data_IF_623648875999
#
_entry.id   IF_623648875999
#
_cell.length_a   1.000
_cell.length_b   1.000
_cell.length_c   1.000
_cell.angle_alpha   90.00
_cell.angle_beta   90.00
_cell.angle_gamma   90.00
#
_symmetry.space_group_name_H-M   'P 1'
#
loop_
_entity.id
_entity.type
_entity.pdbx_description
1 polymer ?
#
# COMPACT_ATOMS: atom_id res chain seq x y z
N UNK A 1 -12.83 -16.19 -6.86
CA UNK A 1 -11.58 -15.35 -7.74
C UNK A 1 -10.24 -15.84 -7.22
N UNK A 2 -9.36 -15.82 -8.21
CA UNK A 2 -8.08 -16.31 -7.85
C UNK A 2 -7.29 -14.74 -7.18
N UNK A 3 -6.84 -15.84 -6.17
CA UNK A 3 -5.96 -14.21 -5.20
C UNK A 3 -4.63 -14.45 -5.57
N UNK A 4 -4.42 -13.11 -6.39
CA UNK A 4 -3.33 -13.25 -6.87
C UNK A 4 -2.05 -12.88 -5.52
N UNK A 5 -0.88 -13.10 -6.00
CA UNK A 5 0.20 -13.42 -5.48
C UNK A 5 1.27 -12.13 -5.02
N UNK A 6 1.06 -10.88 -4.82
CA UNK A 6 2.32 -10.33 -4.10
C UNK A 6 3.99 -10.64 -4.20
N UNK A 7 4.38 -10.14 -5.03
CA UNK A 7 6.20 -10.28 -4.64
C UNK A 7 6.76 -9.05 -4.05
N UNK A 8 7.58 -9.38 -2.81
CA UNK A 8 8.26 -8.14 -2.19
C UNK A 8 9.39 -8.11 -3.14
N UNK A 9 9.73 -7.21 -3.39
CA UNK A 9 10.91 -7.03 -4.33
C UNK A 9 12.15 -5.83 -2.94
N UNK A 10 12.41 -6.44 -1.92
CA UNK A 10 13.30 -5.72 -0.64
C UNK A 10 14.58 -5.78 -1.11
N UNK A 11 14.97 -5.24 -2.30
CA UNK A 11 16.68 -5.36 -3.00
C UNK A 11 17.21 -3.70 -2.65
N UNK A 12 18.69 -4.25 -2.35
CA UNK A 12 19.45 -2.67 -1.88
C UNK A 12 19.67 -1.68 -3.48
N UNK A 13 19.28 -2.37 -4.95
CA UNK A 13 19.35 -2.22 -6.07
C UNK A 13 18.47 -2.38 -7.25
N UNK A 14 19.05 -1.65 -8.59
CA UNK A 14 17.83 -2.08 -9.05
C UNK A 14 18.75 -3.60 -9.85
N UNK A 15 20.73 -3.90 -9.96
CA UNK A 15 21.13 -4.91 -10.51
C UNK A 15 20.54 -6.44 -9.77
N UNK A 16 20.21 -6.53 -8.24
CA UNK A 16 19.93 -7.61 -7.59
C UNK A 16 18.36 -7.42 -7.88
N UNK A 17 17.79 -6.33 -7.95
CA UNK A 17 16.22 -6.62 -9.00
C UNK A 17 16.27 -7.00 -9.89
N UNK A 18 16.70 -6.93 -11.19
CA UNK A 18 16.60 -7.23 -12.49
C UNK A 18 17.10 -8.78 -12.76
N UNK A 19 18.11 -8.80 -11.76
CA UNK A 19 18.80 -10.76 -11.50
C UNK A 19 18.14 -11.54 -11.10
N UNK A 20 17.22 -10.99 -10.01
CA UNK A 20 15.35 -11.97 -10.02
C UNK A 20 14.44 -11.72 -10.42
N UNK A 21 14.48 -10.70 -11.17
CA UNK A 21 13.28 -11.10 -12.17
C UNK A 21 13.43 -11.46 -13.24
N UNK A 22 14.52 -11.86 -13.82
CA UNK A 22 15.36 -12.58 -15.20
C UNK A 22 15.09 -13.87 -14.53
N UNK A 23 14.60 -14.63 -13.65
CA UNK A 23 14.13 -16.41 -13.58
C UNK A 23 13.39 -16.18 -13.79
N UNK A 24 12.39 -15.29 -14.47
CA UNK A 24 10.90 -15.47 -14.56
C UNK A 24 11.24 -15.33 -15.94
N UNK A 25 10.91 -16.56 -16.40
CA UNK A 25 11.06 -16.24 -18.20
C UNK A 25 9.46 -16.20 -19.34
N UNK A 26 8.59 -16.84 -18.11
CA UNK A 26 7.38 -16.90 -18.83
C UNK A 26 6.08 -15.78 -18.07
N UNK A 27 6.34 -16.06 -16.95
CA UNK A 27 5.62 -15.52 -15.97
C UNK A 27 5.82 -13.80 -15.19
N UNK A 28 4.93 -13.40 -15.43
CA UNK A 28 4.65 -11.61 -15.26
C UNK A 28 4.43 -11.58 -13.49
N UNK A 29 5.65 -12.34 -12.84
CA UNK A 29 4.30 -11.61 -11.17
C UNK A 29 4.09 -10.34 -10.59
N UNK A 30 3.52 -10.34 -10.09
CA UNK A 30 2.78 -8.91 -9.32
C UNK A 30 3.79 -8.85 -8.22
N UNK A 31 4.56 -7.21 -8.53
CA UNK A 31 5.46 -7.00 -7.70
C UNK A 31 5.51 -6.04 -6.70
N UNK A 32 6.04 -5.49 -5.76
CA UNK A 32 6.20 -4.89 -4.18
C UNK A 32 7.15 -4.02 -4.77
N UNK A 33 7.64 -2.99 -4.72
CA UNK A 33 8.30 -2.04 -4.47
C UNK A 33 8.11 -0.99 -3.59
N UNK A 34 9.20 -1.37 -2.33
CA UNK A 34 9.11 -0.85 -1.15
C UNK A 34 10.20 0.35 -1.14
N UNK A 35 9.75 1.00 0.00
CA UNK A 35 10.43 2.54 0.18
C UNK A 35 12.22 2.22 -0.23
N UNK A 36 12.63 1.31 0.32
CA UNK A 36 14.56 1.26 0.10
C UNK A 36 14.92 1.35 -1.32
N UNK A 37 14.45 0.43 -2.46
CA UNK A 37 14.11 0.70 -3.43
C UNK A 37 13.91 1.62 -4.29
N UNK A 38 12.79 1.75 -4.01
CA UNK A 38 12.17 3.27 -4.92
C UNK A 38 13.25 4.62 -4.38
N UNK A 39 13.30 4.75 -3.07
CA UNK A 39 14.44 5.56 -2.84
C UNK A 39 16.01 5.41 -3.72
N UNK A 40 16.31 4.11 -3.52
CA UNK A 40 17.58 3.86 -4.48
C UNK A 40 17.21 4.25 -5.64
N UNK A 41 16.63 4.04 -6.62
CA UNK A 41 16.74 4.04 -7.45
C UNK A 41 15.64 4.83 -8.54
N UNK A 42 15.07 5.84 -7.54
CA UNK A 42 13.98 6.53 -8.11
C UNK A 42 12.84 5.89 -9.11
N UNK A 43 12.12 7.27 -9.46
CA UNK A 43 10.87 6.65 -10.85
C UNK A 43 11.24 5.55 -11.74
N UNK A 44 12.95 5.38 -12.19
CA UNK A 44 13.50 4.67 -13.15
C UNK A 44 13.00 3.12 -12.92
N UNK A 45 13.25 2.70 -12.31
CA UNK A 45 13.28 1.25 -11.57
C UNK A 45 11.66 0.65 -11.68
N UNK A 46 10.85 1.74 -11.06
CA UNK A 46 9.42 1.12 -11.59
C UNK A 46 9.07 1.42 -12.89
N UNK A 47 10.02 2.29 -13.85
CA UNK A 47 9.31 2.53 -15.25
C UNK A 47 10.03 1.31 -16.19
N UNK A 48 11.14 0.76 -15.93
CA UNK A 48 12.07 -0.16 -16.05
C UNK A 48 10.90 -1.25 -15.59
N UNK A 49 10.68 -1.82 -14.77
CA UNK A 49 9.76 -3.09 -14.45
C UNK A 49 8.44 -3.36 -14.68
N UNK A 50 8.04 -2.00 -15.45
CA UNK A 50 6.22 -1.93 -16.11
C UNK A 50 6.91 -2.00 -17.32
N UNK A 51 7.91 -1.76 -18.17
CA UNK A 51 8.53 -2.14 -19.51
C UNK A 51 8.70 -3.36 -19.85
N UNK A 52 9.02 -4.42 -18.87
CA UNK A 52 9.54 -6.02 -18.62
C UNK A 52 7.79 -6.62 -18.63
N UNK A 53 6.51 -5.97 -18.49
CA UNK A 53 5.27 -6.34 -18.91
C UNK A 53 4.84 -6.62 -17.04
N UNK A 54 5.37 -6.24 -15.51
CA UNK A 54 5.30 -6.56 -14.24
C UNK A 54 4.37 -5.83 -13.74
N UNK A 55 3.39 -6.17 -13.10
CA UNK A 55 1.94 -5.24 -12.01
C UNK A 55 2.93 -4.86 -11.15
N UNK A 56 2.52 -3.49 -10.71
CA UNK A 56 3.54 -3.14 -9.37
C UNK A 56 2.74 -2.37 -8.37
N UNK A 57 2.50 -3.14 -7.32
CA UNK A 57 2.41 -2.15 -6.16
C UNK A 57 3.97 -1.31 -5.37
N UNK A 58 3.41 0.08 -5.73
CA UNK A 58 4.05 0.71 -5.35
C UNK A 58 3.96 1.11 -3.89
N UNK A 59 4.60 0.52 -2.69
CA UNK A 59 4.90 0.50 -1.48
C UNK A 59 5.27 2.01 -0.08
N UNK A 60 4.97 2.72 -0.59
CA UNK A 60 5.66 4.05 -0.03
C UNK A 60 4.94 4.42 1.29
N UNK A 61 3.84 4.15 1.45
CA UNK A 61 3.02 4.59 2.49
C UNK A 61 2.49 6.31 2.75
N UNK A 62 2.54 6.61 2.31
CA UNK A 62 2.02 8.48 2.13
C UNK A 62 1.06 8.80 3.13
N UNK A 63 1.93 9.56 4.09
CA UNK A 63 0.93 10.27 5.21
C UNK A 63 1.87 11.94 5.32
N UNK A 64 0.59 12.73 4.71
CA UNK A 64 1.00 14.27 5.04
C UNK A 64 0.09 14.74 5.00
N UNK A 65 0.00 16.18 5.09
CA UNK A 65 -1.36 16.83 5.24
C UNK A 65 -1.74 16.86 3.73
N UNK A 66 -3.52 16.77 3.37
CA UNK A 66 -4.19 16.10 2.49
C UNK A 66 -3.36 16.86 1.03
N UNK A 67 -3.20 18.07 0.91
CA UNK A 67 -2.71 18.99 -0.39
C UNK A 67 -1.68 18.48 -0.65
N UNK A 68 -1.14 18.21 0.53
CA UNK A 68 0.74 17.44 -0.24
C UNK A 68 0.73 15.71 -0.44
N UNK A 69 -0.49 15.27 -0.12
CA UNK A 69 -0.36 13.89 -0.44
C UNK A 69 -1.02 14.01 -1.51
N UNK A 70 -2.28 15.07 -1.47
CA UNK A 70 -2.65 14.44 -3.74
C UNK A 70 -1.59 15.05 -4.26
N UNK A 71 -1.05 15.93 -4.18
CA UNK A 71 0.17 16.58 -4.91
C UNK A 71 1.16 15.32 -5.28
N UNK A 72 1.63 14.20 -4.51
CA UNK A 72 2.63 13.44 -4.55
C UNK A 72 1.57 12.11 -5.14
N UNK A 73 0.12 11.94 -4.79
CA UNK A 73 -0.59 10.72 -5.60
C UNK A 73 -0.72 11.17 -6.99
N UNK A 74 -0.87 12.61 -7.42
CA UNK A 74 -0.78 12.85 -9.08
C UNK A 74 0.30 12.61 -9.68
N UNK A 75 1.63 12.56 -9.10
CA UNK A 75 2.75 12.35 -9.76
C UNK A 75 2.91 10.64 -9.60
N UNK A 76 2.68 9.76 -9.00
CA UNK A 76 2.49 8.51 -8.63
C UNK A 76 1.61 7.79 -9.76
N UNK A 77 0.27 8.63 -10.04
CA UNK A 77 -0.67 8.17 -11.22
C UNK A 77 0.41 8.52 -12.59
N UNK A 78 1.22 9.35 -13.36
CA UNK A 78 2.29 8.96 -14.35
C UNK A 78 3.22 7.80 -14.25
N UNK A 79 3.38 6.89 -13.08
CA UNK A 79 4.06 5.72 -13.23
C UNK A 79 3.46 5.05 -13.70
N UNK A 80 2.07 4.69 -14.24
CA UNK A 80 1.57 3.77 -14.67
C UNK A 80 1.67 1.94 -13.67
N UNK A 81 1.58 2.93 -12.14
CA UNK A 81 1.57 1.52 -11.36
C UNK A 81 0.36 0.84 -11.17
N UNK A 82 -0.01 -0.29 -10.94
CA UNK A 82 -1.16 -0.72 -10.65
C UNK A 82 -1.88 -0.77 -9.13
N UNK A 83 -0.84 -0.74 -8.12
CA UNK A 83 -1.18 -0.14 -7.06
C UNK A 83 -0.81 0.77 -5.83
N UNK A 84 -1.23 1.39 -4.89
CA UNK A 84 -0.28 2.49 -4.23
C UNK A 84 -0.80 2.16 -2.99
N UNK A 85 -0.48 2.89 -1.90
CA UNK A 85 -1.02 3.42 -0.44
C UNK A 85 -0.92 4.17 0.06
N UNK A 86 -1.60 4.48 0.89
CA UNK A 86 -1.27 5.50 2.29
C UNK A 86 -1.60 5.01 3.65
N UNK A 87 -1.45 5.61 4.71
CA UNK A 87 -1.41 5.10 6.13
C UNK A 87 -3.30 6.21 6.15
N UNK A 88 -3.76 5.09 6.98
CA UNK A 88 -5.19 5.29 7.56
C UNK A 88 -5.35 6.40 8.66
N UNK A 89 -4.44 6.27 9.29
CA UNK A 89 -3.60 7.28 10.07
C UNK A 89 -3.70 8.86 9.66
N UNK A 90 -3.39 8.87 8.84
CA UNK A 90 -3.58 10.51 8.05
C UNK A 90 -5.20 11.34 7.67
N UNK A 91 -6.20 10.45 8.51
CA UNK A 91 -8.12 10.43 8.52
C UNK A 91 -8.94 10.42 6.99
N UNK A 92 -9.65 10.52 7.32
CA UNK A 92 -10.57 10.36 5.18
C UNK A 92 -10.17 11.62 5.23
N UNK A 93 -10.16 12.57 5.76
CA UNK A 93 -9.66 13.79 4.15
C UNK A 93 -8.37 13.87 3.32
N UNK A 94 -7.23 13.09 4.34
CA UNK A 94 -6.05 12.91 3.52
C UNK A 94 -6.42 12.11 2.47
N UNK A 95 -6.72 10.75 3.25
CA UNK A 95 -7.44 9.68 2.09
C UNK A 95 -8.28 9.75 0.68
N UNK A 96 -8.96 11.01 1.17
CA UNK A 96 -10.16 11.85 -0.06
C UNK A 96 -9.04 12.27 -1.05
N UNK A 97 -8.46 13.37 -0.41
CA UNK A 97 -7.39 13.85 -1.32
C UNK A 97 -6.37 12.74 -2.44
N UNK A 98 -6.21 12.16 -1.56
CA UNK A 98 -4.87 11.20 -1.75
C UNK A 98 -5.56 10.28 -3.60
N UNK A 99 -6.85 10.06 -3.12
CA UNK A 99 -7.97 9.04 -4.22
C UNK A 99 -7.77 10.20 -5.25
N UNK A 100 -8.20 11.72 -4.62
CA UNK A 100 -8.88 12.88 -6.28
C UNK A 100 -7.09 12.97 -7.00
N UNK A 101 -6.22 12.89 -6.08
CA UNK A 101 -4.44 13.09 -6.75
C UNK A 101 -4.50 12.05 -7.13
N UNK A 102 -4.93 10.59 -6.95
CA UNK A 102 -4.27 9.43 -7.72
C UNK A 102 -5.23 9.40 -9.64
N UNK A 103 -6.38 9.82 -9.14
CA UNK A 103 -7.45 9.82 -10.28
C UNK A 103 -6.93 10.88 -11.46
N UNK A 104 -6.57 10.04 -12.83
CA UNK A 104 -6.15 10.59 -14.11
C UNK A 104 -7.91 11.50 -14.84
N UNK A 105 -7.52 12.28 -15.56
CA UNK A 105 -8.14 13.38 -16.34
C UNK A 105 -9.30 11.98 -16.89
N UNK A 106 -8.64 10.88 -17.56
CA UNK A 106 -9.65 9.96 -18.12
C UNK A 106 -10.62 9.41 -17.00
N UNK A 107 -10.55 9.54 -15.29
CA UNK A 107 -10.86 8.66 -14.43
C UNK A 107 -10.55 7.41 -14.27
N UNK A 108 -9.52 6.98 -14.75
CA UNK A 108 -8.51 6.07 -14.43
C UNK A 108 -7.84 5.79 -13.41
N UNK A 109 -7.37 5.16 -12.57
CA UNK A 109 -6.72 5.19 -12.12
C UNK A 109 -6.12 3.82 -11.14
N UNK A 110 -4.68 3.36 -10.53
CA UNK A 110 -4.58 2.84 -9.81
C UNK A 110 -4.96 2.44 -8.49
N UNK A 111 -5.38 1.31 -8.30
CA UNK A 111 -6.03 0.40 -6.93
C UNK A 111 -5.20 1.42 -5.50
N UNK A 112 -6.05 2.30 -4.87
CA UNK A 112 -5.34 3.05 -3.82
C UNK A 112 -5.99 2.07 -2.69
N UNK A 113 -5.23 1.72 -1.59
CA UNK A 113 -5.44 0.82 -0.23
C UNK A 113 -4.61 1.85 0.60
N UNK A 114 -5.21 1.34 2.60
CA UNK A 114 -5.04 1.79 3.42
C UNK A 114 -4.29 0.99 3.98
N UNK A 115 -3.16 1.31 4.78
CA UNK A 115 -1.85 0.76 5.74
C UNK A 115 -2.94 1.00 7.23
N UNK A 116 -3.42 0.22 7.82
CA UNK A 116 -4.07 0.48 9.21
C UNK A 116 -3.05 0.14 10.64
N UNK A 117 -3.09 -0.42 11.37
CA UNK A 117 -2.08 -0.64 12.16
C UNK A 117 -0.63 -1.78 11.72
N UNK A 118 0.30 -0.92 11.43
CA UNK A 118 1.89 -1.67 11.29
C UNK A 118 2.13 -3.10 12.37
N UNK A 119 2.59 -4.47 12.13
CA UNK A 119 2.96 -5.34 12.86
C UNK A 119 3.36 -5.05 13.83
N UNK A 120 4.50 -4.39 13.77
CA UNK A 120 5.31 -3.73 15.02
C UNK A 120 4.90 -2.77 15.92
N UNK A 121 3.67 -2.21 15.55
CA UNK A 121 3.16 -1.63 17.03
C UNK A 121 1.77 -2.51 17.54
N UNK A 122 2.98 -2.83 19.06
CA UNK A 122 1.82 -3.43 20.46
C UNK A 122 0.77 -2.85 20.35
N UNK A 123 0.11 -2.87 21.11
CA UNK A 123 -1.11 -2.43 21.34
C UNK A 123 -0.99 -1.46 22.91
N UNK A 124 0.31 -1.72 23.37
CA UNK A 124 0.91 -1.10 24.48
C UNK A 124 1.77 0.21 24.10
N UNK A 125 2.29 -0.36 22.52
CA UNK A 125 2.84 1.44 22.13
C UNK A 125 1.92 1.89 21.69
N UNK A 126 0.83 1.69 21.39
CA UNK A 126 -0.04 2.30 20.38
C UNK A 126 -0.59 3.30 21.82
N UNK A 127 -1.29 3.11 22.72
CA UNK A 127 -1.71 3.28 23.86
C UNK A 127 -0.61 4.87 24.40
N UNK A 128 0.67 4.34 24.91
CA UNK A 128 1.61 4.96 25.75
C UNK A 128 2.15 5.90 24.79
N UNK A 129 2.53 5.90 23.60
CA UNK A 129 3.34 6.56 22.42
C UNK A 129 2.66 7.26 21.39
N UNK A 130 1.45 7.04 20.76
CA UNK A 130 0.33 6.92 19.70
C UNK A 130 -0.73 7.83 20.50
N UNK A 131 -0.92 7.59 22.15
CA UNK A 131 -1.99 8.09 23.06
C UNK A 131 -3.31 7.72 22.25
N UNK A 132 -3.40 6.84 21.38
CA UNK A 132 -4.66 5.70 21.08
C UNK A 132 -5.08 5.08 22.48
N UNK A 133 -5.60 5.30 23.36
CA UNK A 133 -6.55 4.65 24.11
C UNK A 133 -7.39 3.30 23.92
N UNK A 134 -8.05 3.38 22.95
CA UNK A 134 -8.69 2.13 21.82
C UNK A 134 -7.99 0.62 22.19
N UNK A 135 -8.77 -0.54 21.85
CA UNK A 135 -8.05 -1.74 21.80
C UNK A 135 -7.46 -1.73 20.26
N UNK A 136 -7.02 -2.47 20.07
CA UNK A 136 -5.68 -2.50 18.51
C UNK A 136 -6.25 -2.93 17.76
N UNK A 137 -7.36 -3.91 17.79
CA UNK A 137 -8.38 -4.39 17.01
C UNK A 137 -9.77 -3.20 16.79
N UNK A 138 -9.89 -2.52 17.87
CA UNK A 138 -11.63 -1.80 17.64
C UNK A 138 -10.63 -0.54 16.38
N UNK A 139 -8.94 -0.10 17.04
CA UNK A 139 -8.45 0.79 15.98
C UNK A 139 -8.21 0.30 14.73
N UNK A 140 -7.57 -0.48 14.30
CA UNK A 140 -7.57 -1.39 12.84
C UNK A 140 -8.72 -1.51 12.64
N UNK A 141 -10.11 -1.79 13.22
CA UNK A 141 -11.49 -1.80 12.53
C UNK A 141 -12.03 -0.40 11.82
N UNK A 142 -11.93 0.54 13.24
CA UNK A 142 -11.97 2.27 12.61
C UNK A 142 -11.69 2.66 11.44
N UNK A 143 -10.17 2.26 11.28
CA UNK A 143 -9.40 3.28 10.21
C UNK A 143 -10.02 1.84 9.07
N UNK A 144 -10.28 0.77 8.94
CA UNK A 144 -10.77 0.16 7.99
C UNK A 144 -12.26 0.63 7.57
N UNK A 145 -13.32 1.06 8.35
CA UNK A 145 -14.26 2.08 8.30
C UNK A 145 -13.98 2.94 7.27
N UNK A 146 -12.88 4.21 8.06
CA UNK A 146 -12.48 5.30 7.86
C UNK A 146 -11.85 5.50 5.81
N UNK A 147 -10.70 3.97 5.77
CA UNK A 147 -10.82 4.19 4.43
C UNK A 147 -11.72 3.67 3.23
N UNK A 148 -12.98 3.00 3.88
CA UNK A 148 -14.30 2.44 2.99
C UNK A 148 -14.81 3.82 2.21
N UNK A 149 -15.23 4.65 3.77
CA UNK A 149 -15.79 6.04 3.60
C UNK A 149 -14.57 6.85 2.75
N UNK A 150 -13.78 6.45 2.98
CA UNK A 150 -12.92 7.69 1.93
C UNK A 150 -12.95 7.40 0.48
N UNK A 151 -13.31 6.07 0.36
CA UNK A 151 -13.91 5.82 -1.39
C UNK A 151 -12.55 4.70 -1.43
N UNK A 152 -11.83 3.91 -0.83
CA UNK A 152 -10.85 3.71 -1.26
C UNK A 152 -10.48 1.90 -1.28
N UNK A 153 -10.24 1.37 -2.04
CA UNK A 153 -10.09 0.23 -2.68
C UNK A 153 -10.14 -1.23 -1.33
N UNK A 154 -9.35 -0.65 -0.52
CA UNK A 154 -9.02 -1.93 0.41
C UNK A 154 -8.40 -1.31 1.68
N UNK A 155 -7.37 -2.54 2.28
CA UNK A 155 -6.70 -2.02 3.29
C UNK A 155 -5.72 -3.22 3.42
N UNK A 156 -4.13 -2.73 4.17
CA UNK A 156 -3.60 -3.73 4.39
C UNK A 156 -3.37 -4.24 5.76
N UNK A 157 -3.89 -5.38 5.81
CA UNK A 157 -4.12 -6.05 7.24
C UNK A 157 -2.69 -7.23 8.29
N UNK A 158 -2.86 -7.32 8.95
CA UNK A 158 -1.26 -8.27 9.04
C UNK A 158 -2.33 -9.57 9.25
N UNK A 159 -2.30 -10.51 9.57
CA UNK A 159 -2.66 -11.75 9.55
C UNK A 159 -2.62 -11.78 11.52
N UNK A 160 -2.26 -11.42 12.23
CA UNK A 160 -2.54 -11.44 13.53
C UNK A 160 -3.71 -10.73 13.81
N UNK A 161 -4.16 -9.94 12.91
CA UNK A 161 -5.44 -8.97 13.14
C UNK A 161 -6.63 -9.32 12.49
N UNK A 162 -6.50 -10.54 11.61
CA UNK A 162 -7.61 -11.12 11.22
C UNK A 162 -7.89 -11.95 12.01
N UNK A 163 -8.88 -12.40 12.76
CA UNK A 163 -10.18 -12.69 13.74
C UNK A 163 -9.69 -14.06 12.97
N UNK A 164 -9.63 -15.45 13.89
CA UNK A 164 -10.07 -16.81 13.40
C UNK A 164 -11.32 -16.88 13.19
N UNK A 165 -11.80 -17.21 11.83
CA UNK A 165 -12.74 -17.75 11.52
C UNK A 165 -13.39 -18.84 12.92
N UNK A 166 -14.42 -18.17 13.62
CA UNK A 166 -14.92 -18.97 14.90
C UNK A 166 -15.76 -19.98 14.28
N UNK A 167 -14.85 -20.76 14.99
CA UNK A 167 -15.74 -22.71 14.83
C UNK A 167 -16.41 -22.57 15.05
N UNK A 168 -17.69 -22.59 14.38
CA UNK A 168 -19.16 -23.22 14.99
C UNK A 168 -18.88 -24.03 15.61
N UNK A 169 -18.56 -24.29 16.87
CA UNK A 169 -19.22 -25.81 17.64
C UNK A 169 -20.18 -26.05 17.37
N UNK A 170 -20.26 -27.49 16.22
CA UNK A 170 -21.53 -28.48 16.04
C UNK A 170 -21.94 -28.95 18.09
#
# INVERSE_FOLDING_TARGET
MAKDVIIACDFPGAKETFRFLDLFTQEKPFLKIGMELFYAEGPSIVKEIKRRGHRIFLDLKLHDIPNTVKKAMSVLARLDVDMTNVHAAGTIEMMRAALEGLTRPDGTRPLLIAVTQLTSTSEERMQRELLIQAPINDTIVQYARNAKEAGLDGVVLSVIHISEPTRLRR
#
